data_IF_198717565727
#
_entry.id   IF_198717565727
#
_cell.length_a   1.000
_cell.length_b   1.000
_cell.length_c   1.000
_cell.angle_alpha   90.00
_cell.angle_beta   90.00
_cell.angle_gamma   90.00
#
_symmetry.space_group_name_H-M   'P 1'
#
loop_
_entity.id
_entity.type
_entity.pdbx_description
1 polymer ?
#
# COMPACT_ATOMS: atom_id res chain seq x y z
N UNK A 1 8.21 9.77 1.15
CA UNK A 1 7.95 9.94 -0.07
C UNK A 1 7.53 8.76 -1.26
N UNK A 2 8.15 7.75 -0.38
CA UNK A 2 7.36 6.12 -1.53
C UNK A 2 5.95 5.80 -1.80
N UNK A 3 5.67 5.96 -0.75
CA UNK A 3 4.36 5.37 -0.03
C UNK A 3 3.12 5.39 -1.90
N UNK A 4 3.06 6.38 -2.59
CA UNK A 4 2.34 6.59 -3.58
C UNK A 4 2.43 5.78 -4.21
N UNK A 5 3.81 5.24 -4.89
CA UNK A 5 4.12 4.37 -6.38
C UNK A 5 3.14 2.91 -5.58
N UNK A 6 3.47 2.15 -4.99
CA UNK A 6 2.90 0.69 -4.67
C UNK A 6 0.95 0.45 -4.92
N UNK A 7 0.73 1.77 -4.30
CA UNK A 7 -0.84 2.82 -4.72
C UNK A 7 -1.11 2.72 -6.22
N UNK A 8 -0.27 3.20 -6.43
CA UNK A 8 -0.78 3.84 -7.94
C UNK A 8 -0.68 2.82 -8.56
N UNK A 9 0.54 1.80 -8.72
CA UNK A 9 0.56 0.62 -9.61
C UNK A 9 -0.69 -0.46 -9.28
N UNK A 10 -0.66 -0.80 -7.72
CA UNK A 10 -1.35 -1.79 -7.29
C UNK A 10 -3.26 -1.68 -7.78
N UNK A 11 -3.63 -0.37 -7.95
CA UNK A 11 -5.05 0.31 -8.26
C UNK A 11 -5.02 0.16 -9.52
N UNK A 12 -3.73 0.93 -9.97
CA UNK A 12 -3.57 1.05 -11.65
C UNK A 12 -4.18 -0.98 -12.19
N UNK A 13 -3.35 -1.71 -11.82
CA UNK A 13 -3.76 -3.21 -11.91
C UNK A 13 -5.44 -3.47 -12.47
N UNK A 14 -5.92 -2.79 -11.23
CA UNK A 14 -7.70 -3.30 -11.18
C UNK A 14 -8.23 -2.66 -12.68
N UNK A 15 -7.81 -1.39 -12.73
CA UNK A 15 -8.57 -0.83 -13.72
C UNK A 15 -7.85 -1.36 -15.17
N UNK A 16 -6.34 -1.73 -15.18
CA UNK A 16 -6.11 -2.87 -16.56
C UNK A 16 -7.01 -3.81 -16.56
N UNK A 17 -7.43 -4.30 -15.51
CA UNK A 17 -8.05 -5.56 -15.55
C UNK A 17 -9.77 -5.00 -16.13
N UNK A 18 -10.38 -4.05 -15.89
CA UNK A 18 -11.46 -3.98 -16.16
C UNK A 18 -11.55 -3.29 -17.39
N UNK A 19 -10.59 -2.79 -18.07
CA UNK A 19 -10.08 -2.52 -19.70
C UNK A 19 -9.99 -3.71 -20.24
N UNK A 20 -9.26 -4.61 -19.80
CA UNK A 20 -8.77 -5.74 -20.52
C UNK A 20 -10.19 -6.11 -20.68
N UNK A 21 -11.19 -6.93 -19.87
CA UNK A 21 -12.53 -7.67 -19.99
C UNK A 21 -13.38 -6.18 -21.19
N UNK A 22 -13.41 -4.75 -21.30
CA UNK A 22 -14.18 -3.84 -21.44
C UNK A 22 -13.82 -3.87 -23.02
N UNK A 23 -12.69 -3.69 -23.41
CA UNK A 23 -11.91 -3.95 -24.73
C UNK A 23 -11.61 -4.92 -25.32
N UNK A 24 -11.72 -6.11 -24.75
CA UNK A 24 -11.09 -7.49 -24.99
C UNK A 24 -9.48 -7.43 -25.73
N UNK A 25 -8.75 -6.35 -25.48
CA UNK A 25 -7.14 -6.47 -26.04
C UNK A 25 -6.55 -7.39 -25.10
N UNK A 26 -5.60 -7.82 -25.67
CA UNK A 26 -4.76 -8.46 -24.78
C UNK A 26 -3.17 -7.69 -24.13
N UNK A 27 -3.36 -6.62 -25.02
CA UNK A 27 -2.85 -5.20 -24.44
C UNK A 27 -2.61 -5.36 -22.17
N UNK A 28 -3.84 -4.74 -22.22
CA UNK A 28 -4.43 -4.31 -20.73
C UNK A 28 -4.29 -5.40 -20.06
N UNK A 29 -4.60 -6.68 -20.30
CA UNK A 29 -3.81 -7.89 -19.45
C UNK A 29 -2.12 -8.09 -19.26
N UNK A 30 -1.50 -7.98 -19.94
CA UNK A 30 -0.38 -7.85 -20.17
C UNK A 30 0.31 -6.64 -19.28
N UNK A 31 -0.07 -5.32 -19.62
CA UNK A 31 -0.15 -4.00 -18.67
C UNK A 31 -0.32 -4.44 -17.28
N UNK A 32 -1.56 -4.87 -16.76
CA UNK A 32 -1.68 -5.66 -15.49
C UNK A 32 -0.83 -6.55 -14.89
N UNK A 33 -0.61 -7.25 -15.12
CA UNK A 33 0.75 -8.18 -15.09
C UNK A 33 2.13 -7.15 -14.33
N UNK A 34 2.22 -6.91 -15.46
CA UNK A 34 3.20 -5.69 -15.22
C UNK A 34 2.99 -4.41 -14.20
N UNK A 35 2.09 -3.92 -14.02
CA UNK A 35 1.47 -3.19 -12.71
C UNK A 35 2.02 -3.92 -11.72
N UNK A 36 1.12 -5.21 -11.50
CA UNK A 36 1.48 -6.12 -9.99
C UNK A 36 2.73 -6.35 -9.88
N UNK A 37 3.51 -6.23 -10.32
CA UNK A 37 4.91 -6.49 -10.80
C UNK A 37 5.44 -5.61 -9.93
N UNK A 38 5.49 -4.22 -11.18
CA UNK A 38 6.13 -3.11 -10.18
C UNK A 38 5.42 -2.83 -9.32
N UNK A 39 3.99 -2.81 -8.77
CA UNK A 39 3.50 -2.55 -7.48
C UNK A 39 4.13 -3.82 -6.37
N UNK A 40 4.43 -4.68 -6.58
CA UNK A 40 5.25 -5.62 -6.16
C UNK A 40 6.63 -5.37 -5.45
N UNK A 41 7.25 -4.78 -6.17
CA UNK A 41 8.59 -4.49 -6.18
C UNK A 41 8.49 -3.26 -5.01
N UNK A 42 7.99 -2.22 -5.66
CA UNK A 42 7.84 -0.63 -4.72
C UNK A 42 7.56 -0.66 -3.68
N UNK A 43 6.34 -1.65 -3.74
CA UNK A 43 5.03 -2.23 -2.43
C UNK A 43 6.56 -2.58 -1.00
N UNK A 44 7.42 -3.78 -1.80
CA UNK A 44 8.46 -4.45 -0.82
C UNK A 44 9.66 -3.25 -0.05
N UNK A 45 9.96 -2.74 -0.95
CA UNK A 45 10.64 -1.06 -0.47
C UNK A 45 10.19 -0.11 0.39
N UNK A 46 9.13 -0.21 -0.03
CA UNK A 46 8.35 1.05 0.61
C UNK A 46 7.85 0.56 2.09
N UNK A 47 7.82 -0.82 1.96
CA UNK A 47 7.02 -1.87 3.24
C UNK A 47 8.45 -1.86 4.07
N UNK A 48 9.72 -2.17 3.74
CA UNK A 48 10.94 -2.29 4.58
C UNK A 48 10.92 -0.95 5.32
N UNK A 49 11.04 0.42 4.67
CA UNK A 49 11.12 1.34 5.19
C UNK A 49 9.91 1.86 5.95
N UNK A 50 8.78 1.98 6.15
CA UNK A 50 7.58 1.91 6.78
C UNK A 50 8.33 1.03 8.08
N UNK A 51 8.42 0.10 7.52
CA UNK A 51 8.60 -1.44 8.82
C UNK A 51 9.35 -0.96 9.96
N UNK A 52 10.27 0.30 9.40
CA UNK A 52 11.40 0.67 10.08
C UNK A 52 11.23 1.78 10.99
N UNK A 53 10.27 2.88 10.53
CA UNK A 53 9.71 3.49 11.23
C UNK A 53 8.34 2.87 11.78
N UNK A 54 8.11 2.12 11.94
CA UNK A 54 6.42 1.97 13.08
C UNK A 54 7.26 0.97 14.25
N UNK A 55 8.92 -0.01 14.08
CA UNK A 55 9.35 -0.28 14.75
C UNK A 55 10.17 0.64 15.83
N UNK A 56 10.74 1.82 15.19
CA UNK A 56 11.12 3.11 15.74
C UNK A 56 10.71 3.77 16.83
N UNK A 57 9.45 4.34 16.28
CA UNK A 57 8.48 5.63 16.44
C UNK A 57 7.29 4.61 17.58
N UNK A 58 7.49 4.40 18.63
CA UNK A 58 6.57 4.30 19.38
C UNK A 58 5.01 4.60 19.38
N UNK A 59 4.92 6.30 19.04
CA UNK A 59 3.83 6.73 18.83
C UNK A 59 2.88 5.82 17.54
N UNK A 60 3.70 5.44 16.57
CA UNK A 60 2.81 4.83 15.61
C UNK A 60 2.66 3.10 16.01
N UNK A 61 2.90 3.09 16.42
CA UNK A 61 2.29 1.45 17.36
C UNK A 61 1.05 1.85 18.46
N UNK A 62 1.22 2.76 19.48
CA UNK A 62 0.04 2.74 20.33
C UNK A 62 -1.37 3.27 19.69
N UNK A 63 -1.17 3.54 18.55
CA UNK A 63 -2.70 4.01 17.30
C UNK A 63 -2.89 2.92 16.85
N UNK A 64 -4.44 2.50 16.66
CA UNK A 64 -4.85 1.46 16.04
C UNK A 64 -5.15 1.90 14.47
N UNK A 65 -5.08 2.74 14.42
CA UNK A 65 -4.66 3.46 13.00
C UNK A 65 -3.45 3.17 12.21
N UNK A 66 -2.38 3.16 13.48
CA UNK A 66 -0.41 2.97 13.06
C UNK A 66 -0.77 1.25 12.74
N UNK A 67 -1.39 0.56 13.53
CA UNK A 67 -1.66 -1.05 13.56
C UNK A 67 -2.20 -1.27 12.42
N UNK A 68 -3.81 -0.76 11.33
CA UNK A 68 -3.89 -0.86 10.19
C UNK A 68 -3.29 -0.47 9.17
N UNK A 69 -2.37 0.14 9.18
CA UNK A 69 -1.93 0.43 8.26
C UNK A 69 -0.72 -0.10 8.01
N UNK A 70 0.24 -0.47 9.09
CA UNK A 70 1.07 -1.30 9.47
C UNK A 70 0.69 -2.68 8.61
N UNK A 71 -0.02 -3.53 8.88
CA UNK A 71 -0.52 -4.79 8.93
C UNK A 71 -1.34 -5.25 7.01
N UNK A 72 -2.16 -3.98 7.18
CA UNK A 72 -3.25 -4.01 6.18
C UNK A 72 -2.17 -4.07 4.86
N UNK A 73 -0.73 -3.04 4.94
CA UNK A 73 0.01 -3.39 3.50
C UNK A 73 0.51 -4.56 3.14
N UNK A 74 1.04 -5.61 4.16
CA UNK A 74 1.30 -6.92 3.82
C UNK A 74 0.41 -7.92 3.39
N UNK A 75 -0.93 -7.42 3.62
CA UNK A 75 -2.11 -8.07 3.00
C UNK A 75 -2.42 -7.81 1.85
N UNK A 76 -2.36 -6.80 1.58
CA UNK A 76 -2.43 -5.78 -0.29
C UNK A 76 -1.27 -6.68 -0.82
N UNK A 77 -0.31 -6.69 -0.36
CA UNK A 77 1.04 -7.18 -0.74
C UNK A 77 0.98 -8.89 -0.90
N UNK A 78 0.41 -9.57 -0.30
CA UNK A 78 0.05 -11.23 -0.98
C UNK A 78 -1.14 -11.15 -1.61
N UNK A 79 -2.31 -10.26 -1.42
CA UNK A 79 -3.41 -10.39 -2.44
C UNK A 79 -1.98 -9.99 -3.85
N UNK A 80 -1.88 -9.20 -3.80
CA UNK A 80 -1.13 -8.60 -5.40
C UNK A 80 -0.25 -9.95 -5.82
N UNK A 81 0.56 -10.75 -4.83
CA UNK A 81 1.30 -11.79 -5.35
C UNK A 81 0.61 -13.05 -5.66
N UNK A 82 -0.40 -12.93 -4.46
CA UNK A 82 -1.12 -14.27 -5.17
C UNK A 82 -2.06 -14.01 -6.64
N UNK A 83 -2.53 -12.77 -7.36
CA UNK A 83 -2.85 -12.68 -8.36
C UNK A 83 -1.66 -12.40 -9.70
N UNK A 84 -0.67 -11.78 -9.24
CA UNK A 84 0.40 -12.41 -9.89
C UNK A 84 0.51 -13.44 -10.23
N UNK A 85 0.90 -14.25 -8.99
CA UNK A 85 1.16 -16.15 -8.98
C UNK A 85 -0.13 -16.85 -10.03
N UNK A 86 -1.23 -16.24 -10.21
CA UNK A 86 -2.27 -17.11 -10.51
C UNK A 86 -1.67 -17.23 -12.14
N UNK A 87 -1.37 -15.62 -12.70
CA UNK A 87 -1.38 -14.89 -14.15
C UNK A 87 0.11 -15.55 -14.20
N UNK A 88 0.81 -15.69 -13.92
CA UNK A 88 2.71 -16.50 -14.03
C UNK A 88 1.86 -18.06 -14.97
N UNK A 89 1.05 -18.59 -14.34
CA UNK A 89 0.56 -19.67 -14.84
C UNK A 89 -0.38 -19.79 -16.33
N UNK A 90 -0.60 -18.75 -16.80
CA UNK A 90 -1.50 -18.38 -17.96
C UNK A 90 -1.22 -17.71 -18.88
N UNK A 91 -0.83 -17.67 -20.26
CA UNK A 91 -0.80 -17.48 -21.63
C UNK A 91 -0.53 -15.59 -20.76
N UNK A 92 0.67 -15.05 -21.40
CA UNK A 92 0.70 -13.50 -20.81
C UNK A 92 -0.55 -12.64 -21.51
N UNK A 93 -1.26 -13.12 -22.79
CA UNK A 93 -2.25 -11.96 -23.17
C UNK A 93 -3.79 -12.68 -22.35
N UNK A 94 -4.09 -13.50 -21.81
CA UNK A 94 -4.73 -14.46 -21.29
C UNK A 94 -5.93 -13.09 -20.70
N UNK A 95 -7.53 -13.16 -20.62
CA UNK A 95 -8.33 -12.19 -20.16
C UNK A 95 -8.16 -12.73 -18.95
N UNK A 96 -8.54 -11.78 -18.10
CA UNK A 96 -8.75 -11.82 -16.43
C UNK A 96 -9.60 -12.50 -16.23
N UNK A 97 -9.87 -13.59 -15.01
CA UNK A 97 -10.97 -14.29 -14.68
C UNK A 97 -10.92 -13.51 -13.22
N UNK A 98 -12.68 -13.91 -13.38
CA UNK A 98 -13.00 -13.62 -11.85
C UNK A 98 -12.32 -13.85 -10.78
N UNK A 99 -11.46 -14.00 -10.54
CA UNK A 99 -10.47 -14.81 -9.49
C UNK A 99 -9.71 -13.69 -9.46
N UNK A 100 -8.97 -13.33 -10.87
CA UNK A 100 -7.67 -12.43 -10.32
C UNK A 100 -8.39 -11.08 -10.69
N UNK A 101 -9.36 -10.60 -11.10
CA UNK A 101 -10.61 -9.57 -11.01
C UNK A 101 -10.84 -9.41 -9.60
N UNK A 102 -11.25 -10.12 -8.40
CA UNK A 102 -11.61 -10.14 -7.39
C UNK A 102 -10.08 -10.35 -6.27
N UNK A 103 -9.09 -10.91 -6.91
CA UNK A 103 -7.72 -10.06 -6.03
C UNK A 103 -7.26 -8.56 -6.81
N UNK A 104 -7.31 -8.14 -7.43
CA UNK A 104 -7.22 -6.54 -7.85
C UNK A 104 -8.39 -5.54 -7.14
N UNK A 105 -9.53 -6.55 -7.29
CA UNK A 105 -10.35 -5.58 -6.05
C UNK A 105 -9.97 -5.29 -4.85
N UNK A 106 -9.51 -6.72 -4.13
CA UNK A 106 -9.71 -6.98 -2.89
C UNK A 106 -8.44 -6.29 -2.48
N UNK A 107 -7.05 -5.93 -3.81
CA UNK A 107 -5.78 -5.07 -3.19
C UNK A 107 -6.02 -4.07 -3.42
N UNK A 108 -7.49 -3.14 -4.03
CA UNK A 108 -7.47 -2.01 -4.21
C UNK A 108 -8.33 -1.03 -2.75
N UNK A 109 -9.20 -2.42 -2.46
CA UNK A 109 -9.87 -1.85 -1.31
C UNK A 109 -8.75 -1.73 -0.06
N UNK A 110 -7.99 -2.82 0.19
CA UNK A 110 -7.17 -2.87 1.26
C UNK A 110 -6.18 -1.37 1.20
N UNK A 111 -5.76 -1.32 0.06
CA UNK A 111 -4.93 -0.20 0.13
C UNK A 111 -5.87 1.22 0.36
N UNK A 112 -7.15 1.19 -0.59
CA UNK A 112 -7.58 2.03 0.23
C UNK A 112 -7.53 2.40 1.24
N UNK A 113 -7.80 1.53 2.59
CA UNK A 113 -8.35 1.62 3.73
C UNK A 113 -6.87 1.58 4.49
N UNK A 114 -6.19 1.24 4.17
CA UNK A 114 -4.15 1.60 4.44
C UNK A 114 -3.69 2.95 4.29
N UNK A 115 -3.84 3.10 2.70
CA UNK A 115 -3.65 4.22 2.15
C UNK A 115 -4.28 5.66 3.17
N UNK A 116 -5.57 5.78 3.44
CA UNK A 116 -6.06 6.83 4.77
C UNK A 116 -5.93 6.56 5.79
N UNK A 117 -5.71 4.93 6.72
CA UNK A 117 -4.78 4.94 7.67
C UNK A 117 -3.64 5.87 7.90
N UNK A 118 -2.71 5.83 7.39
CA UNK A 118 -1.33 6.50 6.63
C UNK A 118 -1.41 8.03 6.70
N UNK A 119 -2.22 8.46 5.92
CA UNK A 119 -2.66 9.90 5.70
C UNK A 119 -3.27 10.88 7.41
N UNK A 120 -3.99 9.80 7.79
CA UNK A 120 -4.23 9.93 9.08
C UNK A 120 -3.32 10.00 10.30
N UNK A 121 -2.08 9.20 10.54
CA UNK A 121 -1.30 9.42 10.91
C UNK A 121 -0.20 9.95 10.42
N UNK A 122 0.15 11.38 9.44
CA UNK A 122 0.76 11.90 8.93
C UNK A 122 0.36 13.14 8.98
N UNK A 123 -0.67 13.60 8.67
CA UNK A 123 -1.54 14.54 9.20
C UNK A 123 -2.17 15.15 9.92
N UNK A 124 -2.38 13.64 10.87
CA UNK A 124 -3.64 14.10 12.35
C UNK A 124 -2.53 14.12 13.48
N UNK A 125 -1.92 13.21 13.47
CA UNK A 125 -0.81 12.33 13.98
C UNK A 125 0.59 13.02 14.57
N UNK A 126 1.11 13.84 13.04
CA UNK A 126 2.43 14.33 12.75
C UNK A 126 3.46 13.37 12.91
N UNK A 127 2.80 12.27 12.97
CA UNK A 127 3.85 11.21 12.86
C UNK A 127 4.94 10.98 11.42
N UNK A 128 6.26 10.84 11.86
CA UNK A 128 7.04 11.16 10.70
C UNK A 128 7.83 12.55 10.12
N UNK A 129 7.08 13.58 11.04
CA UNK A 129 7.22 15.31 10.80
C UNK A 129 8.67 15.47 11.31
N UNK A 130 9.26 15.89 11.31
CA UNK A 130 10.56 16.54 12.04
C UNK A 130 10.34 17.60 12.17
N UNK A 131 10.40 17.96 13.65
CA UNK A 131 9.96 18.97 14.57
C UNK A 131 9.28 18.60 15.48
N UNK A 132 8.03 18.22 15.58
CA UNK A 132 7.15 17.81 16.42
C UNK A 132 7.52 16.67 17.18
N UNK A 133 8.82 16.08 17.39
CA UNK A 133 9.29 15.93 19.07
C UNK A 133 9.35 16.56 19.72
N UNK A 134 8.94 16.64 21.23
CA UNK A 134 9.47 16.93 22.73
C UNK A 134 8.97 18.29 23.37
N UNK A 135 8.80 19.37 22.29
CA UNK A 135 8.74 20.71 22.61
C UNK A 135 7.96 20.73 23.91
N UNK A 136 6.70 20.31 23.69
CA UNK A 136 5.88 20.25 24.78
C UNK A 136 6.59 19.80 26.37
N UNK A 137 7.22 18.54 26.16
CA UNK A 137 7.82 18.14 27.30
C UNK A 137 9.19 18.71 28.11
N UNK A 138 9.53 19.22 27.24
CA UNK A 138 11.18 20.08 27.66
C UNK A 138 10.70 21.39 27.63
N UNK A 139 9.75 22.15 26.87
CA UNK A 139 9.14 23.51 27.97
C UNK A 139 8.50 23.78 28.88
N UNK A 140 7.52 22.26 29.06
CA UNK A 140 7.00 22.44 30.33
C UNK A 140 7.61 22.26 31.98
N UNK A 141 8.76 21.19 31.38
CA UNK A 141 10.29 21.31 32.53
C UNK A 141 11.00 22.30 32.86
N UNK A 142 11.10 23.45 31.60
CA UNK A 142 11.63 24.61 31.70
C UNK A 142 10.72 25.65 32.60
N UNK A 143 10.02 25.49 32.95
CA UNK A 143 8.58 26.27 33.20
C UNK A 143 8.45 26.41 34.80
N UNK A 144 8.17 24.96 35.14
CA UNK A 144 7.76 24.47 36.49
C UNK A 144 9.01 23.41 37.07
N UNK A 145 9.47 24.29 38.14
CA UNK A 145 10.85 24.00 39.09
C UNK A 145 10.37 22.84 39.52
#
# INVERSE_FOLDING_TARGET
>A
MLIPFPITFLTAALATDVAARATEDPFWSRTSRWMLGAGLVTGLVAGAVGAIDYFTIRRAREKSVGKLHAYGNPLALGLAAANLALRQKRQAGAMPNAAEIGLSTATAAVLGVTGWAGAELSYRHMVGVAGHGDQHTDEEKRYVP
#
